data_IF_293005184124
#
_entry.id   IF_293005184124
#
_cell.length_a   1.000
_cell.length_b   1.000
_cell.length_c   1.000
_cell.angle_alpha   90.00
_cell.angle_beta   90.00
_cell.angle_gamma   90.00
#
_symmetry.space_group_name_H-M   'P 1'
#
loop_
_entity.id
_entity.type
_entity.pdbx_description
1 polymer ?
#
# COMPACT_ATOMS: atom_id res chain seq x y z
N UNK A 1 -4.25 14.06 -5.20
CA UNK A 1 -4.44 14.74 -4.02
C UNK A 1 -5.47 14.18 -3.39
N UNK A 2 -6.19 12.82 -3.69
CA UNK A 2 -6.84 12.19 -2.76
C UNK A 2 -6.48 11.41 -1.45
N UNK A 3 -5.15 10.95 -1.55
CA UNK A 3 -4.29 10.18 -0.51
C UNK A 3 -3.79 11.17 0.31
N UNK A 4 -4.13 11.24 1.54
CA UNK A 4 -3.94 12.31 2.28
C UNK A 4 -3.30 12.09 3.98
N UNK A 5 -1.75 12.57 4.33
CA UNK A 5 -1.70 12.30 5.42
C UNK A 5 -1.46 13.24 6.32
N UNK A 6 -2.23 13.58 7.52
CA UNK A 6 -2.15 14.76 8.01
C UNK A 6 -3.05 16.23 7.68
N UNK A 7 -3.67 15.68 6.42
CA UNK A 7 -4.05 16.65 5.33
C UNK A 7 -3.39 17.62 4.43
N UNK A 8 -1.95 16.62 4.33
CA UNK A 8 -1.63 17.30 3.35
C UNK A 8 -1.22 15.88 2.21
N UNK A 9 -1.74 16.23 0.90
CA UNK A 9 -1.03 15.02 -0.20
C UNK A 9 -0.11 14.39 0.05
N UNK A 10 -0.13 13.59 -0.07
CA UNK A 10 1.17 12.26 -0.15
C UNK A 10 1.03 10.82 -1.46
N UNK A 11 2.07 10.82 -1.98
CA UNK A 11 2.12 9.49 -2.89
C UNK A 11 2.12 8.12 -1.24
N UNK A 12 1.40 7.05 -1.38
CA UNK A 12 1.31 6.41 -0.59
C UNK A 12 2.51 5.25 -1.29
N UNK A 13 2.52 4.63 -0.19
CA UNK A 13 3.77 3.71 -0.53
C UNK A 13 3.73 2.89 -1.43
N UNK A 14 2.41 2.44 -2.21
CA UNK A 14 2.11 1.12 -2.64
C UNK A 14 2.10 1.93 -4.49
N UNK A 15 1.94 3.18 -4.71
CA UNK A 15 2.72 3.93 -5.16
C UNK A 15 3.58 4.19 -5.87
N UNK A 16 5.07 3.85 -4.64
CA UNK A 16 6.24 3.69 -5.08
C UNK A 16 6.74 2.62 -5.31
N UNK A 17 6.33 1.03 -4.80
CA UNK A 17 6.24 0.07 -5.55
C UNK A 17 5.89 0.12 -6.96
N UNK A 18 5.06 0.52 -7.59
CA UNK A 18 4.59 0.67 -8.73
C UNK A 18 5.32 1.20 -9.74
N UNK A 19 5.99 2.53 -9.55
CA UNK A 19 6.79 3.29 -10.00
C UNK A 19 8.62 2.60 -10.17
N UNK A 20 8.60 1.82 -9.16
CA UNK A 20 9.71 0.36 -8.88
C UNK A 20 9.12 -0.26 -10.20
N UNK A 21 8.21 -1.17 -10.15
CA UNK A 21 7.93 -1.75 -11.22
C UNK A 21 7.94 -1.67 -13.16
N UNK A 22 7.06 -0.53 -12.61
CA UNK A 22 7.44 0.33 -14.08
C UNK A 22 8.76 0.78 -14.31
N UNK A 23 9.54 1.37 -13.72
CA UNK A 23 10.57 1.53 -14.42
C UNK A 23 11.46 0.50 -14.51
N UNK A 24 11.60 -0.95 -13.80
CA UNK A 24 12.36 -1.90 -14.11
C UNK A 24 11.33 -2.45 -15.50
N UNK A 25 10.98 -2.75 -15.78
CA UNK A 25 9.79 -2.75 -17.34
C UNK A 25 11.07 -1.77 -18.33
N UNK A 26 10.79 -1.23 -18.15
CA UNK A 26 11.28 0.08 -19.05
C UNK A 26 12.63 -0.04 -19.63
N UNK A 27 13.88 -1.42 -18.51
CA UNK A 27 14.91 -1.64 -19.15
C UNK A 27 14.65 -2.34 -20.80
N UNK A 28 15.90 -2.15 -21.71
CA UNK A 28 15.68 -3.38 -22.42
C UNK A 28 15.84 -4.48 -22.57
N UNK A 29 16.39 -5.26 -21.72
CA UNK A 29 16.45 -6.44 -20.93
C UNK A 29 15.20 -7.16 -20.61
N UNK A 30 14.20 -6.60 -20.16
CA UNK A 30 13.00 -6.37 -19.54
C UNK A 30 12.27 -6.87 -21.16
N UNK A 31 12.01 -5.64 -21.48
CA UNK A 31 11.33 -5.55 -23.09
C UNK A 31 10.95 -6.31 -23.94
N UNK A 32 12.46 -7.05 -24.25
CA UNK A 32 12.78 -8.21 -24.98
C UNK A 32 12.04 -9.36 -24.71
N UNK A 33 11.66 -9.49 -23.45
CA UNK A 33 11.39 -11.19 -22.59
C UNK A 33 9.99 -10.60 -22.15
N UNK A 34 9.24 -9.89 -22.48
CA UNK A 34 7.46 -9.31 -22.48
C UNK A 34 7.64 -9.80 -20.83
N UNK A 35 5.62 -9.44 -20.50
CA UNK A 35 5.81 -8.84 -18.86
C UNK A 35 6.23 -10.49 -18.32
N UNK A 36 6.85 -10.94 -17.67
CA UNK A 36 7.29 -11.59 -16.94
C UNK A 36 6.84 -11.35 -15.11
N UNK A 37 6.62 -12.00 -14.82
CA UNK A 37 6.73 -11.78 -12.74
C UNK A 37 8.06 -11.31 -12.47
N UNK A 38 7.99 -10.69 -11.45
CA UNK A 38 8.77 -9.47 -11.18
C UNK A 38 8.48 -9.69 -9.40
N UNK A 39 9.69 -10.17 -8.42
CA UNK A 39 10.08 -10.20 -7.42
C UNK A 39 10.53 -8.72 -6.61
N UNK A 40 9.80 -8.03 -5.32
CA UNK A 40 11.09 -7.06 -4.98
C UNK A 40 10.69 -6.80 -3.80
N UNK A 41 11.64 -6.19 -2.84
CA UNK A 41 11.19 -6.25 -1.20
C UNK A 41 11.14 -4.28 -1.17
N UNK A 42 10.86 -3.95 -0.03
CA UNK A 42 10.69 -2.37 0.10
C UNK A 42 10.70 -1.54 1.27
N UNK A 43 11.55 -0.91 1.48
CA UNK A 43 11.67 -0.18 2.90
C UNK A 43 11.00 1.26 2.48
N UNK A 44 10.24 1.85 3.45
CA UNK A 44 9.95 3.22 3.44
C UNK A 44 10.57 3.58 4.37
N UNK A 45 11.23 5.14 3.90
CA UNK A 45 12.26 6.12 4.95
C UNK A 45 11.50 7.26 5.37
N UNK A 46 10.50 7.72 4.07
CA UNK A 46 9.71 9.38 4.51
C UNK A 46 9.09 9.36 3.86
N UNK A 47 7.81 9.82 3.60
CA UNK A 47 6.62 10.25 3.02
C UNK A 47 6.71 11.21 1.87
N UNK A 48 6.43 10.51 0.35
CA UNK A 48 6.66 11.95 -0.56
C UNK A 48 5.31 12.37 -0.85
N UNK A 49 5.75 13.75 -0.29
CA UNK A 49 4.75 14.95 0.07
C UNK A 49 4.35 15.22 -1.74
N UNK A 50 3.24 15.03 -1.65
CA UNK A 50 2.70 16.13 -3.11
C UNK A 50 1.86 17.07 -3.31
N UNK A 51 2.70 18.59 -2.86
CA UNK A 51 1.61 20.06 -2.74
C UNK A 51 1.15 20.17 -4.21
N UNK A 52 -0.10 20.58 -4.16
CA UNK A 52 -0.85 21.11 -5.67
C UNK A 52 0.07 22.02 -5.96
N UNK A 53 0.43 23.26 -5.24
CA UNK A 53 1.63 24.37 -6.02
C UNK A 53 2.88 24.40 -6.55
N UNK A 54 3.26 22.98 -6.24
CA UNK A 54 4.94 23.08 -6.38
C UNK A 54 4.97 21.16 -6.66
N UNK A 55 4.66 20.56 -7.40
CA UNK A 55 4.94 19.25 -7.64
C UNK A 55 6.68 18.99 -7.48
N UNK A 56 7.08 17.98 -6.75
CA UNK A 56 8.75 17.75 -6.73
C UNK A 56 8.51 16.73 -8.14
N UNK A 57 9.60 16.70 -8.26
CA UNK A 57 10.28 16.01 -9.68
C UNK A 57 10.59 14.93 -8.48
N UNK A 58 10.06 13.69 -9.15
CA UNK A 58 10.49 12.14 -8.57
C UNK A 58 11.26 11.58 -9.96
N UNK A 59 12.17 10.65 -8.93
CA UNK A 59 13.29 9.94 -9.52
C UNK A 59 13.88 8.89 -9.14
N UNK A 60 12.89 8.10 -9.86
CA UNK A 60 13.57 5.97 -9.78
C UNK A 60 14.44 5.76 -10.57
N UNK A 61 15.73 5.37 -9.41
CA UNK A 61 17.20 4.59 -9.99
C UNK A 61 17.20 3.68 -9.64
N UNK A 62 17.83 2.95 -10.98
CA UNK A 62 17.61 1.63 -10.94
C UNK A 62 19.38 1.41 -11.06
N UNK A 63 19.89 0.32 -9.80
CA UNK A 63 21.39 0.01 -9.98
C UNK A 63 21.41 -1.58 -10.31
N UNK A 64 22.33 -1.83 -11.10
CA UNK A 64 22.50 -3.47 -11.04
C UNK A 64 22.97 -4.41 -9.89
N UNK A 65 22.34 -4.81 -9.19
CA UNK A 65 23.01 -5.87 -8.35
C UNK A 65 23.66 -6.90 -8.73
N UNK A 66 24.84 -7.40 -7.74
CA UNK A 66 25.38 -8.33 -8.08
C UNK A 66 24.98 -9.55 -8.03
N UNK A 67 24.04 -9.70 -7.41
CA UNK A 67 23.42 -11.09 -7.18
C UNK A 67 22.56 -11.23 -8.49
N UNK A 68 22.13 -10.35 -9.68
CA UNK A 68 21.28 -10.14 -10.57
C UNK A 68 19.89 -9.19 -9.87
N UNK A 69 19.01 -8.79 -11.32
CA UNK A 69 18.53 -7.91 -10.80
C UNK A 69 19.16 -6.67 -10.28
N UNK A 70 17.95 -5.57 -9.69
CA UNK A 70 18.47 -3.97 -9.18
C UNK A 70 18.15 -3.65 -8.13
N UNK A 71 18.74 -2.74 -7.41
CA UNK A 71 18.82 -2.35 -6.65
C UNK A 71 17.96 -0.49 -6.95
N UNK A 72 16.62 -0.15 -6.29
CA UNK A 72 15.87 0.58 -6.94
C UNK A 72 15.50 1.27 -5.49
N UNK A 73 15.73 3.15 -5.95
CA UNK A 73 15.64 4.23 -4.93
C UNK A 73 14.50 5.03 -5.78
N UNK A 74 13.50 5.60 -4.64
CA UNK A 74 12.63 6.53 -5.63
C UNK A 74 13.13 7.88 -4.48
N UNK A 75 13.29 8.90 -5.04
CA UNK A 75 13.97 10.12 -5.00
C UNK A 75 13.21 11.27 -5.22
N UNK A 76 13.00 12.41 -4.55
CA UNK A 76 12.28 13.44 -5.27
C UNK A 76 13.21 15.41 -4.83
N UNK A 77 12.89 16.06 -5.72
CA UNK A 77 13.79 17.04 -6.06
C UNK A 77 13.71 17.78 -4.15
N UNK A 78 12.78 17.49 -3.60
CA UNK A 78 12.63 18.21 -1.89
C UNK A 78 13.30 17.11 -1.04
N UNK A 79 14.15 15.90 -1.35
CA UNK A 79 14.75 15.01 -0.84
C UNK A 79 15.83 14.12 -1.45
N UNK A 80 17.03 15.37 -2.23
CA UNK A 80 17.67 14.31 -2.83
C UNK A 80 18.86 13.48 -2.35
N UNK A 81 18.90 13.79 -1.27
CA UNK A 81 20.02 12.67 -0.75
C UNK A 81 19.30 11.98 0.00
N UNK A 82 18.41 11.68 0.52
CA UNK A 82 17.63 10.70 0.88
C UNK A 82 16.50 10.00 0.27
N UNK A 83 16.55 8.44 -0.21
CA UNK A 83 15.36 8.06 -0.51
C UNK A 83 14.11 8.17 -0.19
N UNK A 84 12.83 8.16 -0.61
CA UNK A 84 11.49 8.04 0.45
C UNK A 84 11.14 6.35 0.33
N UNK A 85 11.49 5.61 -1.05
CA UNK A 85 11.79 4.40 -0.60
C UNK A 85 12.79 3.79 -1.41
N UNK A 86 12.80 2.43 -0.73
CA UNK A 86 14.13 1.58 -1.54
C UNK A 86 14.02 -0.05 -1.01
N UNK A 87 14.95 -0.80 -2.15
CA UNK A 87 14.67 -1.96 -2.08
C UNK A 87 15.57 -2.84 -3.33
N UNK A 88 15.16 -3.57 -3.30
CA UNK A 88 15.53 -4.88 -4.86
C UNK A 88 14.31 -5.27 -5.28
N UNK A 89 14.75 -5.34 -6.78
CA UNK A 89 14.05 -5.46 -7.73
C UNK A 89 14.30 -7.07 -8.46
N UNK A 90 13.76 -8.08 -9.07
CA UNK A 90 14.42 -9.12 -10.05
C UNK A 90 13.30 -9.85 -10.39
N UNK A 91 13.29 -10.58 -11.62
CA UNK A 91 12.66 -11.17 -12.66
C UNK A 91 12.31 -12.43 -11.27
N UNK A 92 11.21 -12.92 -11.42
CA UNK A 92 10.61 -14.04 -10.67
C UNK A 92 10.26 -15.15 -11.33
N UNK A 93 10.89 -16.25 -11.85
CA UNK A 93 11.26 -17.79 -12.10
C UNK A 93 10.46 -18.53 -11.23
N UNK A 94 9.82 -18.26 -10.08
CA UNK A 94 9.20 -19.24 -9.53
C UNK A 94 7.83 -19.41 -9.69
N UNK A 95 7.01 -20.77 -9.31
CA UNK A 95 5.94 -21.07 -9.93
C UNK A 95 5.18 -20.53 -9.16
N UNK A 96 3.91 -19.79 -9.76
CA UNK A 96 2.64 -19.32 -9.41
C UNK A 96 1.87 -19.82 -8.33
N UNK A 97 1.89 -19.49 -7.45
CA UNK A 97 1.03 -20.02 -6.01
C UNK A 97 -0.55 -20.36 -6.69
N UNK A 98 -0.97 -21.55 -5.91
CA UNK A 98 -2.56 -21.84 -6.18
C UNK A 98 -3.35 -20.96 -5.91
N UNK A 99 -4.50 -21.23 -6.79
CA UNK A 99 -6.22 -20.61 -7.16
C UNK A 99 -6.55 -20.40 -5.68
N UNK A 100 -6.67 -19.04 -4.96
CA UNK A 100 -7.50 -18.34 -4.14
C UNK A 100 -9.01 -19.29 -3.64
N UNK A 101 -9.28 -20.01 -3.02
CA UNK A 101 -10.75 -20.21 -2.81
C UNK A 101 -11.65 -19.03 -2.84
N UNK A 102 -12.24 -18.83 -3.69
CA UNK A 102 -13.43 -17.19 -3.20
C UNK A 102 -14.49 -17.89 -2.39
N UNK A 103 -14.89 -18.93 -2.31
CA UNK A 103 -16.51 -19.32 -2.20
C UNK A 103 -16.73 -18.55 -1.19
N UNK A 104 -16.01 -18.00 -0.17
CA UNK A 104 -16.69 -17.85 1.53
C UNK A 104 -17.06 -15.71 0.82
N UNK A 105 -16.39 -15.21 -0.55
CA UNK A 105 -17.23 -14.13 -0.81
C UNK A 105 -18.42 -14.45 -1.88
N UNK A 106 -18.66 -14.97 -1.59
CA UNK A 106 -19.93 -15.40 -2.47
C UNK A 106 -21.00 -15.80 -1.70
N UNK A 107 -20.95 -16.11 -0.53
CA UNK A 107 -21.75 -15.94 0.42
C UNK A 107 -22.64 -14.57 1.19
N UNK A 108 -23.99 -15.10 1.39
CA UNK A 108 -24.77 -13.77 1.43
C UNK A 108 -24.24 -13.26 2.51
N UNK A 109 -24.13 -11.40 2.46
CA UNK A 109 -23.77 -11.07 3.95
C UNK A 109 -24.86 -10.90 4.75
N UNK A 110 -24.58 -11.25 6.29
CA UNK A 110 -25.63 -11.09 7.41
C UNK A 110 -26.15 -9.47 7.06
N UNK A 111 -27.31 -8.76 7.16
CA UNK A 111 -27.65 -7.60 7.09
C UNK A 111 -27.37 -6.74 8.18
N UNK A 112 -26.12 -5.80 7.66
CA UNK A 112 -25.68 -4.45 8.17
C UNK A 112 -24.09 -5.04 8.42
N UNK A 113 -23.52 -5.56 7.61
CA UNK A 113 -22.55 -6.04 7.50
C UNK A 113 -21.51 -4.62 6.00
N UNK A 114 -21.31 -3.55 6.84
CA UNK A 114 -21.26 -2.19 5.95
C UNK A 114 -19.42 -2.79 5.61
N UNK A 115 -19.15 -2.58 4.40
CA UNK A 115 -17.93 -2.91 4.03
C UNK A 115 -16.63 -1.76 4.71
N UNK A 116 -15.04 -2.20 5.25
CA UNK A 116 -14.44 -1.68 6.24
C UNK A 116 -14.23 0.07 4.83
N UNK A 117 -14.93 0.82 6.00
CA UNK A 117 -14.82 2.40 5.45
C UNK A 117 -13.61 2.80 6.19
N UNK A 118 -12.40 3.55 5.85
CA UNK A 118 -11.11 4.36 6.56
C UNK A 118 -12.16 5.65 7.13
N UNK A 119 -11.53 5.31 8.35
CA UNK A 119 -12.58 6.12 9.35
C UNK A 119 -12.12 8.05 9.06
N UNK A 120 -13.05 8.77 8.78
CA UNK A 120 -12.64 10.37 8.50
C UNK A 120 -12.06 10.52 9.62
N UNK A 121 -11.16 11.87 9.47
CA UNK A 121 -10.44 12.64 10.94
C UNK A 121 -9.16 11.89 11.03
N UNK A 122 -8.99 10.88 10.36
CA UNK A 122 -7.51 9.87 11.15
C UNK A 122 -6.39 11.04 10.54
N UNK A 123 -5.53 9.70 11.12
CA UNK A 123 -4.04 10.19 10.27
C UNK A 123 -3.89 10.18 8.52
N UNK A 124 -4.47 9.32 8.21
CA UNK A 124 -4.25 8.95 6.90
C UNK A 124 -6.25 9.05 6.07
N UNK A 125 -6.26 10.08 5.28
CA UNK A 125 -7.26 10.69 4.54
C UNK A 125 -6.92 9.67 3.01
N UNK A 126 -8.57 9.39 2.59
CA UNK A 126 -8.54 8.97 1.40
C UNK A 126 -9.65 9.49 0.77
N UNK A 127 -9.84 9.75 -0.91
CA UNK A 127 -11.13 10.27 -1.31
C UNK A 127 -11.43 9.16 -2.20
N UNK A 128 -12.50 9.66 -3.09
CA UNK A 128 -13.00 8.80 -4.45
C UNK A 128 -11.85 7.80 -4.91
N UNK A 129 -11.32 7.77 -5.57
CA UNK A 129 -10.58 7.10 -6.51
C UNK A 129 -9.61 5.92 -5.43
N UNK A 130 -9.42 6.11 -4.05
CA UNK A 130 -9.46 4.60 -2.92
C UNK A 130 -10.84 4.22 -2.37
N UNK A 131 -11.64 4.57 -2.86
CA UNK A 131 -12.92 3.62 -2.42
C UNK A 131 -13.40 2.36 -3.19
N UNK A 132 -12.46 1.73 -2.76
CA UNK A 132 -11.85 0.59 -3.64
C UNK A 132 -12.66 -0.90 -2.86
N UNK A 133 -12.98 -1.07 -1.75
CA UNK A 133 -13.58 -1.74 -1.14
C UNK A 133 -15.17 -2.18 -0.86
N UNK A 134 -15.32 -3.26 -2.08
CA UNK A 134 -16.94 -3.78 -2.29
C UNK A 134 -17.56 -4.23 -1.30
N UNK A 135 -16.53 -5.03 -0.41
CA UNK A 135 -17.06 -5.75 0.46
C UNK A 135 -16.07 -6.72 1.17
N UNK A 136 -15.76 -7.08 2.43
CA UNK A 136 -15.56 -7.15 3.17
C UNK A 136 -15.78 -9.06 4.12
N UNK A 137 -15.38 -9.65 4.03
CA UNK A 137 -15.46 -11.22 4.65
C UNK A 137 -14.47 -11.82 6.01
N UNK A 138 -14.38 -11.64 7.28
CA UNK A 138 -13.51 -12.09 7.72
C UNK A 138 -13.99 -13.79 8.07
N UNK A 139 -12.77 -14.44 8.42
CA UNK A 139 -12.68 -15.60 8.41
C UNK A 139 -11.39 -16.37 8.74
N UNK A 140 -11.20 -17.61 8.34
CA UNK A 140 -9.87 -18.65 9.04
C UNK A 140 -9.88 -19.05 10.03
N UNK A 141 -9.11 -20.01 10.58
CA UNK A 141 -9.15 -20.36 11.62
C UNK A 141 -8.78 -19.90 13.08
N UNK A 142 -8.95 -19.90 13.89
CA UNK A 142 -8.92 -19.05 15.34
C UNK A 142 -7.41 -18.62 15.66
N UNK A 143 -6.17 -19.35 15.04
CA UNK A 143 -5.13 -19.26 14.99
C UNK A 143 -4.04 -18.32 14.00
N UNK A 144 -4.92 -18.33 12.73
CA UNK A 144 -4.68 -17.71 12.02
C UNK A 144 -6.00 -16.42 11.35
N UNK A 145 -6.31 -15.88 11.69
CA UNK A 145 -6.97 -15.13 11.44
C UNK A 145 -7.18 -14.46 9.69
N UNK A 146 -7.91 -14.07 9.10
CA UNK A 146 -7.60 -13.82 7.52
C UNK A 146 -9.29 -12.70 7.46
N UNK A 147 -9.00 -12.04 6.88
CA UNK A 147 -9.80 -11.23 5.79
C UNK A 147 -9.85 -11.21 4.19
N UNK A 148 -11.07 -11.84 4.06
CA UNK A 148 -11.04 -12.24 2.48
C UNK A 148 -12.14 -10.23 2.18
N UNK A 149 -11.45 -9.47 0.73
CA UNK A 149 -12.25 -8.68 -0.09
C UNK A 149 -12.11 -8.73 -1.36
N UNK A 150 -13.52 -7.95 -1.33
CA UNK A 150 -13.53 -7.65 -3.19
C UNK A 150 -13.40 -6.59 -3.34
N UNK A 151 -12.46 -6.23 -4.33
CA UNK A 151 -11.92 -5.02 -4.36
C UNK A 151 -12.23 -4.30 -5.97
N UNK A 152 -12.42 -3.52 -6.34
CA UNK A 152 -12.81 -2.78 -7.23
C UNK A 152 -12.62 -1.40 -7.41
N UNK A 153 -11.92 -1.06 -8.80
CA UNK A 153 -11.63 0.16 -8.62
C UNK A 153 -13.06 1.18 -9.51
N UNK A 154 -13.40 2.68 -8.73
CA UNK A 154 -14.30 2.95 -9.46
C UNK A 154 -14.25 3.10 -11.04
N UNK A 155 -15.39 3.34 -11.92
CA UNK A 155 -15.81 3.44 -12.62
C UNK A 155 -14.72 4.12 -14.02
N UNK A 156 -14.25 5.46 -13.28
CA UNK A 156 -13.75 6.52 -14.31
C UNK A 156 -12.58 6.13 -14.10
N UNK A 157 -11.72 5.88 -13.00
CA UNK A 157 -10.35 5.17 -13.22
C UNK A 157 -10.03 3.73 -13.24
N UNK A 158 -10.90 3.02 -14.23
CA UNK A 158 -10.68 1.77 -15.07
C UNK A 158 -9.10 1.89 -16.05
N UNK A 159 -8.92 3.05 -16.28
CA UNK A 159 -8.33 3.38 -17.95
C UNK A 159 -6.83 3.55 -16.94
N UNK A 160 -6.67 3.78 -15.78
CA UNK A 160 -5.01 3.82 -14.59
C UNK A 160 -4.30 2.70 -14.44
N UNK A 161 -5.27 1.30 -14.69
CA UNK A 161 -4.59 -0.15 -15.06
C UNK A 161 -3.96 0.12 -16.40
N UNK A 162 -3.74 0.57 -17.03
CA UNK A 162 -2.43 0.39 -18.41
C UNK A 162 -1.44 0.47 -18.01
N UNK A 163 -1.34 1.78 -17.53
CA UNK A 163 -0.22 2.47 -16.88
C UNK A 163 0.36 2.25 -15.57
N UNK A 164 -0.23 1.46 -14.54
CA UNK A 164 -0.35 1.11 -13.30
C UNK A 164 -0.49 -0.44 -13.11
N UNK A 165 0.38 -0.87 -13.70
CA UNK A 165 0.21 -2.38 -13.35
C UNK A 165 0.77 -3.07 -12.03
N UNK A 166 0.91 -2.31 -10.98
CA UNK A 166 0.67 -2.53 -9.71
C UNK A 166 -0.15 -1.58 -9.05
N UNK A 167 -1.67 -0.82 -9.62
CA UNK A 167 -2.46 -0.09 -9.62
C UNK A 167 -2.46 0.14 -7.67
N UNK A 168 -1.84 1.58 -7.74
CA UNK A 168 -1.47 1.77 -6.00
C UNK A 168 -2.71 1.81 -5.24
N UNK A 169 -4.20 2.44 -6.04
CA UNK A 169 -5.31 2.68 -4.70
C UNK A 169 -5.64 1.23 -4.69
N UNK A 170 -5.21 0.13 -5.55
CA UNK A 170 -6.17 -1.21 -5.01
C UNK A 170 -5.65 -1.95 -3.80
N UNK A 171 -3.65 -2.02 -4.07
CA UNK A 171 -2.94 -2.45 -3.01
C UNK A 171 -2.97 -1.96 -1.74
N UNK A 172 -2.93 -0.32 -1.86
CA UNK A 172 -3.45 0.55 -0.36
C UNK A 172 -4.69 -0.02 0.02
N UNK A 173 -6.02 -0.22 -0.27
CA UNK A 173 -7.18 -0.77 -0.06
C UNK A 173 -6.99 -2.06 0.56
N UNK A 174 -6.22 -2.70 -0.10
CA UNK A 174 -6.14 -4.06 0.64
C UNK A 174 -5.23 -4.35 1.57
N UNK A 175 -3.99 -3.77 1.63
CA UNK A 175 -3.13 -3.67 2.80
C UNK A 175 -3.55 -2.60 3.64
N UNK A 176 -3.81 -2.15 3.67
CA UNK A 176 -4.87 -0.72 5.09
C UNK A 176 -5.93 -0.77 5.23
N UNK A 177 -6.38 -2.65 4.73
CA UNK A 177 -7.97 -2.81 5.47
C UNK A 177 -7.08 -3.37 6.86
N UNK A 178 -6.16 -3.81 7.44
CA UNK A 178 -5.20 -4.43 8.60
C UNK A 178 -5.50 -2.90 9.39
N UNK A 179 -5.35 -1.51 9.08
CA UNK A 179 -5.13 -0.50 10.01
C UNK A 179 -6.74 -0.45 10.45
N UNK A 180 -7.35 -0.27 10.51
CA UNK A 180 -8.88 0.78 10.81
C UNK A 180 -9.47 0.63 11.93
N UNK A 181 -8.99 -0.26 12.77
CA UNK A 181 -9.37 -0.29 14.11
C UNK A 181 -8.72 1.23 14.69
N UNK A 182 -7.66 1.57 14.51
CA UNK A 182 -7.07 3.14 15.13
C UNK A 182 -6.68 4.05 13.86
N UNK A 183 -6.17 3.41 12.70
CA UNK A 183 -6.24 4.55 11.26
C UNK A 183 -4.60 5.12 11.82
N UNK A 184 -3.47 4.86 12.58
CA UNK A 184 -2.75 5.18 13.24
C UNK A 184 -1.25 4.42 12.62
N UNK A 185 -1.51 3.51 11.90
CA UNK A 185 -0.02 2.75 11.07
C UNK A 185 0.33 2.78 10.00
N UNK A 186 1.28 2.99 9.42
CA UNK A 186 1.73 3.41 8.54
C UNK A 186 2.79 2.33 8.13
N UNK A 187 2.59 1.79 6.60
CA UNK A 187 3.93 0.98 5.78
C UNK A 187 4.81 1.44 6.53
N UNK A 188 5.65 0.24 6.35
CA UNK A 188 7.09 0.44 6.47
C UNK A 188 7.91 -0.19 5.94
N UNK A 189 7.98 -1.29 5.46
CA UNK A 189 8.48 -2.54 4.71
C UNK A 189 6.97 -3.64 4.35
N UNK A 190 8.08 -4.22 2.99
CA UNK A 190 7.73 -5.35 2.41
C UNK A 190 8.84 -6.31 2.27
N UNK A 191 8.78 -7.31 2.80
CA UNK A 191 9.75 -8.15 3.31
C UNK A 191 10.29 -8.95 1.78
N UNK A 192 8.87 -9.26 1.30
CA UNK A 192 8.58 -9.93 -0.51
C UNK A 192 7.11 -9.49 -0.98
N UNK A 193 7.43 -8.88 -2.11
CA UNK A 193 5.80 -8.51 -2.80
C UNK A 193 6.31 -9.76 -4.46
N UNK A 194 5.80 -10.53 -4.65
CA UNK A 194 6.02 -10.65 -5.97
C UNK A 194 4.67 -10.23 -6.96
N UNK A 195 5.17 -9.89 -8.06
CA UNK A 195 3.72 -9.65 -9.11
C UNK A 195 3.72 -10.62 -10.27
N UNK A 196 3.09 -11.14 -10.09
CA UNK A 196 2.67 -12.24 -11.30
C UNK A 196 1.70 -12.10 -12.75
N UNK A 197 1.11 -10.89 -12.16
CA UNK A 197 0.39 -10.45 -13.73
C UNK A 197 0.08 -8.97 -13.39
N UNK A 198 -0.05 -7.93 -14.09
CA UNK A 198 -0.31 -6.39 -13.54
C UNK A 198 -2.19 -6.85 -12.98
N UNK A 199 -2.29 -6.24 -12.31
CA UNK A 199 -3.78 -5.27 -11.50
C UNK A 199 -4.70 -4.72 -12.60
N UNK A 200 -5.78 -5.35 -12.45
CA UNK A 200 -6.87 -4.94 -13.29
C UNK A 200 -7.64 -4.45 -12.32
N UNK A 201 -9.31 -3.69 -12.99
CA UNK A 201 -9.63 -3.18 -12.03
C UNK A 201 -10.97 -3.65 -10.89
N UNK A 202 -10.64 -4.77 -11.15
CA UNK A 202 -11.19 -5.76 -9.95
C UNK A 202 -10.27 -6.83 -9.89
N UNK A 203 -10.14 -7.04 -8.63
CA UNK A 203 -9.58 -7.96 -7.61
C UNK A 203 -10.03 -8.56 -6.43
N UNK A 204 -9.67 -9.93 -5.99
CA UNK A 204 -9.53 -10.54 -4.78
C UNK A 204 -8.80 -10.59 -3.59
N UNK A 205 -8.92 -10.03 -2.33
CA UNK A 205 -7.52 -9.93 -1.72
C UNK A 205 -7.75 -11.09 -0.37
N UNK A 206 -7.14 -12.03 -0.33
CA UNK A 206 -6.70 -12.49 1.40
C UNK A 206 -5.93 -11.81 2.10
N UNK A 207 -6.21 -11.64 3.36
CA UNK A 207 -4.84 -10.92 3.99
C UNK A 207 -5.10 -11.84 5.03
N UNK A 208 -3.80 -12.45 5.86
CA UNK A 208 -3.50 -12.94 6.81
C UNK A 208 -2.61 -12.24 7.79
N UNK A 209 -3.56 -12.17 9.41
CA UNK A 209 -2.17 -10.99 9.91
C UNK A 209 -1.53 -12.31 10.74
N UNK A 210 -0.09 -11.96 10.97
CA UNK A 210 0.84 -13.05 11.11
C UNK A 210 1.63 -12.79 12.63
N UNK A 211 1.62 -11.66 12.81
CA UNK A 211 1.56 -11.19 14.08
C UNK A 211 1.47 -9.42 14.45
N UNK A 212 0.89 -9.50 15.88
CA UNK A 212 0.43 -8.27 16.41
C UNK A 212 -1.06 -8.39 16.54
N UNK A 213 -1.12 -7.20 17.42
CA UNK A 213 -3.05 -6.88 17.63
C UNK A 213 -3.49 -6.16 16.82
N UNK A 214 -4.23 -6.11 15.84
CA UNK A 214 -4.67 -4.37 15.47
C UNK A 214 -5.43 -3.63 16.12
N UNK A 215 -6.23 -3.81 17.48
CA UNK A 215 -7.10 -3.33 18.71
C UNK A 215 -5.74 -2.71 19.36
N UNK A 216 -4.59 -3.24 19.43
CA UNK A 216 -3.45 -3.12 20.43
C UNK A 216 -2.44 -1.52 19.37
N UNK A 217 -3.08 -0.23 19.80
CA UNK A 217 -2.82 1.20 18.96
C UNK A 217 -0.95 1.63 19.04
N UNK A 218 -0.41 0.54 19.64
CA UNK A 218 0.74 0.75 19.71
C UNK A 218 2.08 -0.77 19.10
N UNK A 219 0.98 -1.44 18.85
CA UNK A 219 1.72 -3.10 18.28
C UNK A 219 2.11 -2.92 16.69
N UNK A 220 3.29 -3.45 16.43
CA UNK A 220 3.54 -3.51 14.53
C UNK A 220 2.87 -4.77 14.67
N UNK A 221 2.30 -4.10 13.14
CA UNK A 221 0.92 -5.64 12.63
C UNK A 221 2.53 -6.03 11.41
N UNK A 222 2.87 -7.53 10.93
CA UNK A 222 3.04 -8.49 10.13
C UNK A 222 1.77 -8.63 9.93
N UNK A 223 1.97 -9.11 8.14
CA UNK A 223 0.89 -9.64 7.61
C UNK A 223 1.66 -10.01 6.08
N UNK A 224 0.64 -11.01 5.78
CA UNK A 224 0.72 -11.64 4.35
C UNK A 224 -0.77 -10.79 3.04
N UNK A 225 -0.15 -10.93 2.63
CA UNK A 225 -1.73 -10.15 1.50
C UNK A 225 -1.33 -11.29 0.28
N UNK A 226 -2.88 -11.58 -0.18
CA UNK A 226 -2.64 -11.90 -1.78
C UNK A 226 -3.81 -11.39 -2.46
N UNK A 227 -3.70 -10.73 -3.50
CA UNK A 227 -4.57 -10.36 -4.84
C UNK A 227 -4.38 -11.22 -5.19
N UNK A 228 -6.08 -11.37 -5.99
CA UNK A 228 -6.11 -12.41 -7.38
C UNK A 228 -6.94 -11.87 -8.57
N UNK A 229 -6.94 -11.68 -9.60
CA UNK A 229 -7.32 -11.89 -11.02
C UNK A 229 -9.18 -12.44 -10.15
N UNK A 230 -10.15 -12.00 -10.80
CA UNK A 230 -11.94 -12.40 -10.61
C UNK A 230 -12.36 -14.15 -10.57
N UNK A 231 -11.13 -14.94 -11.23
CA UNK A 231 -11.60 -16.04 -10.93
C UNK A 231 -10.40 -16.86 -9.62
N UNK A 232 -9.57 -15.88 -9.08
CA UNK A 232 -8.97 -16.06 -7.85
C UNK A 232 -7.26 -16.47 -8.22
N UNK A 233 -7.01 -16.59 -9.41
CA UNK A 233 -5.86 -16.77 -9.99
C UNK A 233 -4.36 -15.50 -9.33
N UNK A 234 -3.64 -15.92 -8.23
CA UNK A 234 -3.12 -14.63 -7.36
C UNK A 234 -1.84 -14.09 -8.45
N UNK A 235 -2.76 -12.65 -8.33
CA UNK A 235 -1.97 -11.83 -9.56
C UNK A 235 -0.96 -10.63 -8.50
N UNK A 236 -1.30 -10.61 -7.06
CA UNK A 236 0.18 -10.25 -6.19
C UNK A 236 0.38 -11.43 -5.14
N UNK A 237 1.78 -11.31 -4.29
CA UNK A 237 1.43 -12.04 -3.41
C UNK A 237 2.20 -10.80 -2.31
N UNK A 238 2.43 -10.44 -1.42
CA UNK A 238 2.85 -10.02 -0.41
C UNK A 238 3.17 -11.01 0.82
N UNK A 239 4.32 -11.35 1.10
CA UNK A 239 5.04 -11.31 2.22
C UNK A 239 6.10 -10.84 3.69
N UNK A 240 5.54 -11.04 4.48
CA UNK A 240 5.94 -9.99 5.51
C UNK A 240 5.75 -8.59 5.49
N UNK A 241 4.36 -8.18 4.98
CA UNK A 241 4.20 -6.43 5.10
C UNK A 241 4.21 -6.15 6.59
N UNK A 242 4.74 -5.16 6.91
CA UNK A 242 4.98 -4.72 7.94
C UNK A 242 4.53 -3.15 8.27
N UNK A 243 3.30 -2.80 8.86
CA UNK A 243 2.83 -1.80 9.56
C UNK A 243 3.42 -1.33 10.95
N UNK A 244 3.71 0.01 11.01
CA UNK A 244 4.10 0.33 12.77
C UNK A 244 3.07 1.33 12.86
N UNK A 245 2.69 1.57 14.40
CA UNK A 245 2.14 2.91 15.05
C UNK A 245 2.99 4.25 14.71
N UNK A 246 2.22 5.27 14.03
CA UNK A 246 2.82 6.38 14.02
C UNK A 246 3.03 7.30 15.14
N UNK A 247 4.06 8.03 15.40
CA UNK A 247 4.47 8.14 16.67
C UNK A 247 3.28 9.44 16.96
N UNK A 248 2.78 9.35 17.92
CA UNK A 248 1.70 10.65 18.56
C UNK A 248 2.32 11.71 18.67
N UNK A 249 2.35 13.16 17.60
CA UNK A 249 2.44 14.11 18.14
C UNK A 249 1.89 14.61 18.93
N UNK A 250 2.53 14.98 19.74
CA UNK A 250 2.13 15.82 20.98
C UNK A 250 1.13 17.04 20.65
N UNK A 251 0.19 17.15 21.82
CA UNK A 251 -0.51 18.79 20.86
C UNK A 251 0.27 19.84 21.18
N UNK A 252 0.46 20.66 20.14
CA UNK A 252 1.56 21.80 20.80
C UNK A 252 0.52 22.76 21.91
N UNK A 253 1.69 22.35 22.76
CA UNK A 253 1.49 23.20 24.15
C UNK A 253 1.04 24.66 24.20
N UNK A 254 -0.21 24.86 24.56
CA UNK A 254 -0.66 26.05 23.82
C UNK A 254 0.40 27.38 24.73
N UNK A 255 0.65 28.12 24.01
CA UNK A 255 1.63 29.59 24.54
C UNK A 255 0.12 29.99 25.07
N UNK A 256 0.27 29.49 26.62
CA UNK A 256 -0.16 30.74 27.88
C UNK A 256 0.61 31.58 27.31
N UNK A 257 -0.08 32.98 26.72
CA UNK A 257 0.32 34.60 27.16
C UNK A 257 0.15 35.09 28.29
N UNK A 258 0.21 34.60 29.53
CA UNK A 258 -0.09 35.06 30.71
C UNK A 258 0.76 36.36 30.86
N UNK A 259 0.75 38.09 31.21
CA UNK A 259 1.40 38.73 31.39
C UNK A 259 2.49 39.91 30.98
N UNK A 260 2.59 41.09 30.99
CA UNK A 260 2.00 41.81 31.69
C UNK A 260 2.09 43.27 31.08
N UNK A 261 1.66 44.55 30.89
CA UNK A 261 1.95 45.22 31.99
C UNK A 261 0.74 46.46 32.06
N UNK A 262 -0.04 46.92 32.98
CA UNK A 262 -0.89 47.83 33.02
C UNK A 262 0.69 49.11 33.68
N UNK A 263 -0.31 50.54 33.56
CA UNK A 263 1.14 51.30 34.10
C UNK A 263 1.46 52.47 33.40
N UNK A 264 0.89 53.48 33.22
CA UNK A 264 1.64 54.91 31.95
C UNK A 264 0.59 55.63 31.33
#
# INVERSE_FOLDING_TARGET
>A
AEHRLSGDPVLPGTALLDLAVAAHRLLPAAEAAGTRPVTLDAVFTSPLRMPAADLPLVVVRLRRHPEGGHDWEVRSTTSPTRPHAQGRIRCDDTPRPARLDLAPLHTPADPGTEPPVRASGGLLETGPRWACVERAVPGGPAEEPQLLLTLRLPEGCHEDTEAHPLHPALLDAATGALAQTGGRHLPVAYRRLTLHQDLGALAHARIVLRSGDPAAENDTLVADVTLTDPDGRPTVTVEGFVLRPAASTPPASGQSASGQSASG
#
